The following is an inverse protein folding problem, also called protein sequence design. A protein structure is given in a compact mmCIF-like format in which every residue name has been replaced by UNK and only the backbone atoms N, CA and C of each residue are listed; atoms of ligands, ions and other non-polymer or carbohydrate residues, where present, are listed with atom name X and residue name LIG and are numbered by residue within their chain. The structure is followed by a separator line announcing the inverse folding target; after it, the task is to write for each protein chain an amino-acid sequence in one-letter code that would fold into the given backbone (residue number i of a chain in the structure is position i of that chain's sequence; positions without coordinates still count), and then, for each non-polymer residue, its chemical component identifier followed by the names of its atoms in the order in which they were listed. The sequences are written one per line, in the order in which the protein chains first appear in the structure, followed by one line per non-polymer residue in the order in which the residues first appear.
data_IF_702058166328
#
_entry.id   IF_702058166328
#
_cell.length_a   1.000
_cell.length_b   1.000
_cell.length_c   1.000
_cell.angle_alpha   90.00
_cell.angle_beta   90.00
_cell.angle_gamma   90.00
#
_symmetry.space_group_name_H-M   'P 1'
#
loop_
_entity.id
_entity.type
_entity.pdbx_description
1 polymer ?
#
# COMPACT_ATOMS: atom_id res chain seq x y z
N UNK A 1 -5.65 -35.82 1.23
CA UNK A 1 -4.45 -34.96 0.89
C UNK A 1 -3.66 -35.75 2.00
N UNK A 2 -2.47 -36.10 1.80
CA UNK A 2 -1.43 -36.29 2.46
C UNK A 2 -0.46 -35.54 3.12
N UNK A 3 0.02 -34.89 4.49
CA UNK A 3 0.44 -33.88 4.89
C UNK A 3 1.83 -33.87 4.13
N UNK A 4 2.54 -33.10 3.69
CA UNK A 4 3.78 -32.92 2.97
C UNK A 4 4.77 -33.79 4.51
N UNK A 5 5.67 -34.06 4.03
CA UNK A 5 7.07 -34.59 5.20
C UNK A 5 7.59 -33.03 5.98
N UNK A 6 6.99 -32.05 5.61
CA UNK A 6 7.83 -30.56 6.07
C UNK A 6 6.59 -30.72 7.22
N UNK A 7 5.59 -30.54 6.69
CA UNK A 7 4.23 -30.38 7.75
C UNK A 7 4.27 -31.28 8.90
N UNK A 8 4.75 -32.14 8.60
CA UNK A 8 4.63 -33.06 10.04
C UNK A 8 6.19 -32.85 11.07
N UNK A 9 6.69 -31.82 10.34
CA UNK A 9 7.84 -31.29 11.91
C UNK A 9 7.18 -30.22 13.02
N UNK A 10 7.80 -29.91 14.00
CA UNK A 10 7.03 -29.24 14.78
C UNK A 10 7.30 -27.53 13.95
N UNK A 11 6.58 -26.80 14.86
CA UNK A 11 6.87 -25.03 14.14
C UNK A 11 8.13 -25.00 14.20
N UNK A 12 8.85 -25.09 15.23
CA UNK A 12 9.88 -24.18 16.12
C UNK A 12 11.14 -25.28 14.54
N UNK A 13 10.95 -26.65 14.17
CA UNK A 13 11.87 -27.36 13.42
C UNK A 13 11.34 -26.16 11.55
N UNK A 14 10.93 -26.22 11.19
CA UNK A 14 9.88 -25.58 9.97
C UNK A 14 10.39 -23.97 10.22
N UNK A 15 10.07 -23.59 11.62
CA UNK A 15 11.07 -22.24 11.36
C UNK A 15 12.21 -21.97 11.12
N UNK A 16 13.48 -23.10 11.62
CA UNK A 16 14.38 -23.36 11.61
C UNK A 16 15.27 -23.54 10.19
N UNK A 17 14.46 -24.39 9.35
CA UNK A 17 14.50 -24.48 8.03
C UNK A 17 14.27 -23.25 7.07
N UNK A 18 13.28 -22.63 7.51
CA UNK A 18 12.78 -21.64 6.74
C UNK A 18 13.70 -20.09 6.78
N UNK A 19 14.57 -20.69 7.95
CA UNK A 19 15.67 -19.32 8.22
C UNK A 19 17.19 -19.84 7.65
N UNK A 20 17.00 -21.03 7.18
CA UNK A 20 18.33 -21.60 6.23
C UNK A 20 17.63 -21.49 4.58
N UNK A 21 16.40 -21.10 4.21
CA UNK A 21 15.73 -20.36 3.03
C UNK A 21 16.02 -19.07 2.89
N UNK A 22 16.91 -17.98 3.64
CA UNK A 22 16.40 -16.96 3.78
C UNK A 22 14.98 -16.27 3.68
N UNK A 23 14.09 -16.73 4.25
CA UNK A 23 13.06 -16.58 4.02
C UNK A 23 12.66 -15.65 5.64
N UNK A 24 12.34 -14.42 5.45
CA UNK A 24 11.95 -13.31 6.50
C UNK A 24 10.83 -13.99 7.91
N UNK A 25 11.81 -14.61 8.80
CA UNK A 25 10.56 -15.04 9.81
C UNK A 25 10.90 -13.92 10.97
N UNK A 26 11.84 -13.21 11.09
CA UNK A 26 12.06 -11.81 11.74
C UNK A 26 12.15 -10.95 11.08
N UNK A 27 12.07 -9.81 11.52
CA UNK A 27 12.00 -8.24 11.26
C UNK A 27 13.33 -7.98 10.61
N UNK A 28 14.25 -8.69 11.09
CA UNK A 28 16.15 -8.71 10.62
C UNK A 28 16.26 -9.60 9.51
N UNK A 29 16.81 -9.25 8.55
CA UNK A 29 17.48 -10.62 7.56
C UNK A 29 18.62 -9.58 7.52
N UNK A 30 19.65 -11.39 7.72
CA UNK A 30 20.82 -11.21 7.09
C UNK A 30 21.08 -11.80 6.17
N UNK A 31 21.71 -10.40 4.94
CA UNK A 31 22.05 -10.36 3.37
C UNK A 31 23.81 -11.03 3.83
N UNK A 32 23.58 -12.15 3.05
CA UNK A 32 25.01 -13.30 2.89
C UNK A 32 25.52 -12.20 1.42
N UNK A 33 26.11 -11.22 1.29
CA UNK A 33 26.49 -10.51 0.40
C UNK A 33 27.81 -11.08 -0.39
N UNK A 34 27.11 -12.48 -1.36
CA UNK A 34 28.48 -13.11 -2.27
C UNK A 34 28.82 -12.39 -3.09
N UNK A 35 30.07 -11.86 -2.98
CA UNK A 35 30.89 -11.02 -3.37
C UNK A 35 31.36 -11.87 -4.18
N UNK A 36 30.72 -12.39 -5.25
CA UNK A 36 31.52 -13.29 -6.45
C UNK A 36 30.72 -13.00 -7.77
N UNK A 37 31.30 -11.86 -8.54
CA UNK A 37 31.31 -12.04 -10.05
C UNK A 37 32.63 -11.70 -10.25
N UNK A 38 33.72 -12.75 -10.81
CA UNK A 38 34.53 -12.75 -11.04
C UNK A 38 35.99 -11.90 -10.65
N UNK A 39 36.26 -12.16 -9.25
CA UNK A 39 37.82 -11.54 -9.64
C UNK A 39 38.48 -12.33 -8.84
N UNK A 40 39.89 -12.78 -8.98
CA UNK A 40 40.29 -13.90 -8.63
C UNK A 40 41.32 -13.88 -7.81
N UNK A 41 41.05 -12.66 -6.56
CA UNK A 41 41.94 -12.74 -5.58
C UNK A 41 41.40 -12.73 -4.01
N UNK A 42 41.87 -14.02 -3.59
CA UNK A 42 41.67 -14.86 -2.26
C UNK A 42 41.45 -14.21 -0.57
N UNK A 43 41.02 -12.96 -0.75
CA UNK A 43 40.78 -12.77 0.64
C UNK A 43 39.05 -11.96 0.61
N UNK A 44 38.37 -12.81 0.38
CA UNK A 44 36.53 -12.09 0.40
C UNK A 44 36.11 -12.17 1.92
N UNK A 45 36.30 -11.34 2.68
CA UNK A 45 35.63 -11.02 3.41
C UNK A 45 34.41 -11.13 3.22
N UNK A 46 33.34 -11.83 3.71
CA UNK A 46 32.00 -12.10 3.70
C UNK A 46 31.69 -10.92 4.62
N UNK A 47 31.20 -9.43 3.91
CA UNK A 47 29.98 -8.81 4.95
C UNK A 47 28.82 -9.14 4.87
N UNK A 48 28.09 -9.11 5.71
CA UNK A 48 26.83 -9.51 6.36
C UNK A 48 26.32 -8.19 7.01
N UNK A 49 25.28 -7.92 6.24
CA UNK A 49 24.20 -6.66 5.97
C UNK A 49 23.22 -6.91 7.15
N UNK A 50 22.97 -6.90 8.03
CA UNK A 50 21.32 -6.87 8.59
C UNK A 50 20.57 -6.08 8.00
N UNK A 51 19.72 -6.27 7.53
CA UNK A 51 18.62 -5.23 6.98
C UNK A 51 17.41 -5.55 8.00
N UNK A 52 16.48 -4.39 8.11
CA UNK A 52 15.12 -4.76 8.97
C UNK A 52 14.19 -4.40 8.02
N UNK A 53 13.20 -5.76 7.54
CA UNK A 53 12.38 -5.50 7.59
C UNK A 53 11.27 -4.45 8.09
N UNK A 54 10.77 -3.51 7.64
CA UNK A 54 9.24 -2.39 7.78
C UNK A 54 7.97 -2.74 7.17
N UNK A 55 7.77 -3.05 5.95
CA UNK A 55 6.74 -3.14 5.57
C UNK A 55 6.56 -3.89 4.06
N UNK A 56 5.27 -4.57 3.68
CA UNK A 56 4.61 -5.32 2.49
C UNK A 56 4.23 -4.10 1.72
N UNK A 57 4.66 -3.98 0.65
CA UNK A 57 3.83 -2.30 -0.45
C UNK A 57 3.61 -3.56 -1.67
N UNK A 58 2.10 -3.70 -1.78
CA UNK A 58 1.36 -4.00 -3.12
C UNK A 58 1.66 -3.08 -4.07
N UNK A 59 1.95 -2.68 -5.21
CA UNK A 59 1.57 -1.35 -5.96
C UNK A 59 0.41 -1.54 -7.06
N UNK A 60 0.64 -3.05 -7.50
CA UNK A 60 -0.55 -3.29 -8.17
C UNK A 60 -0.97 -5.15 -8.86
N UNK A 61 -2.08 -5.12 -8.63
CA UNK A 61 -3.00 -6.33 -8.35
C UNK A 61 -3.07 -7.04 -9.91
N UNK A 62 -2.17 -6.65 -11.34
CA UNK A 62 -2.01 -7.33 -12.57
C UNK A 62 -1.93 -9.02 -11.61
N UNK A 63 -2.69 -9.47 -12.29
CA UNK A 63 -2.77 -11.32 -11.75
C UNK A 63 -1.49 -12.26 -11.86
N UNK A 64 -0.55 -11.77 -13.06
CA UNK A 64 0.73 -12.15 -13.35
C UNK A 64 2.13 -11.61 -12.91
N UNK A 65 1.93 -10.78 -12.59
CA UNK A 65 3.22 -10.03 -12.40
C UNK A 65 3.29 -8.80 -11.08
N UNK A 66 2.31 -8.94 -10.85
CA UNK A 66 2.31 -8.21 -9.15
C UNK A 66 2.85 -9.14 -7.94
N UNK A 67 4.32 -8.60 -8.02
CA UNK A 67 4.93 -9.25 -6.92
C UNK A 67 5.21 -8.41 -5.80
N UNK A 68 4.95 -8.91 -4.40
CA UNK A 68 5.46 -7.82 -2.81
C UNK A 68 6.64 -7.48 -2.97
N UNK A 69 6.17 -6.03 -3.09
CA UNK A 69 7.49 -5.21 -2.03
C UNK A 69 7.99 -4.95 -1.09
N UNK A 70 8.64 -5.34 -0.29
CA UNK A 70 9.58 -5.84 0.58
C UNK A 70 10.07 -4.30 1.32
N UNK A 71 9.50 -3.38 1.83
CA UNK A 71 10.39 -2.11 2.37
C UNK A 71 11.24 -2.63 3.37
N UNK A 72 12.91 -1.74 3.16
CA UNK A 72 13.45 -2.35 4.55
C UNK A 72 14.38 -0.98 4.88
N UNK A 73 14.90 -0.82 6.16
CA UNK A 73 15.45 -0.17 6.93
C UNK A 73 17.03 -0.87 7.37
N UNK A 74 17.87 0.13 7.44
CA UNK A 74 19.25 -0.22 7.78
C UNK A 74 19.88 -0.46 6.83
N UNK A 75 20.00 0.22 6.01
CA UNK A 75 20.48 -0.45 4.26
C UNK A 75 21.48 1.17 4.03
N UNK A 76 23.16 0.92 4.89
CA UNK A 76 24.27 1.89 4.47
C UNK A 76 24.81 1.09 2.91
N UNK A 77 24.86 -0.10 2.36
CA UNK A 77 25.15 -1.06 1.58
C UNK A 77 24.94 -0.66 0.14
N UNK A 78 25.58 -0.39 -0.76
CA UNK A 78 25.17 -0.47 -1.93
C UNK A 78 24.83 -1.77 -2.60
N UNK A 79 23.48 -1.84 -2.42
CA UNK A 79 22.21 -2.72 -2.95
C UNK A 79 22.38 -3.34 -4.19
N UNK A 80 23.16 -2.80 -5.45
CA UNK A 80 23.27 -2.73 -6.52
C UNK A 80 24.29 -4.32 -6.36
N UNK A 81 25.42 -4.40 -5.26
CA UNK A 81 25.86 -5.44 -5.17
C UNK A 81 25.22 -7.04 -4.30
N UNK A 82 23.90 -7.17 -4.63
CA UNK A 82 23.32 -8.14 -4.02
C UNK A 82 22.98 -9.02 -5.05
N UNK A 83 23.24 -10.48 -5.26
CA UNK A 83 22.91 -11.36 -6.00
C UNK A 83 21.20 -11.54 -6.51
N UNK A 84 21.02 -11.06 -8.04
CA UNK A 84 19.89 -10.81 -8.09
C UNK A 84 19.34 -12.42 -8.95
N UNK A 85 20.63 -13.46 -9.03
CA UNK A 85 20.57 -14.62 -9.57
C UNK A 85 19.46 -15.61 -9.26
N UNK A 86 19.61 -15.98 -10.61
CA UNK A 86 18.53 -17.27 -10.62
C UNK A 86 18.76 -18.24 -9.43
N UNK A 87 17.65 -18.13 -8.56
CA UNK A 87 17.06 -19.10 -7.39
C UNK A 87 17.67 -18.14 -6.34
N UNK A 88 18.05 -16.77 -6.26
CA UNK A 88 18.06 -16.39 -5.02
C UNK A 88 16.23 -15.83 -4.89
N UNK A 89 15.57 -16.10 -4.39
CA UNK A 89 14.46 -15.40 -3.61
C UNK A 89 13.58 -14.15 -3.68
N UNK A 90 14.95 -13.29 -3.88
CA UNK A 90 14.97 -11.74 -3.86
C UNK A 90 15.79 -11.55 -5.17
N UNK A 91 14.93 -10.62 -5.93
CA UNK A 91 15.37 -10.38 -7.41
C UNK A 91 16.19 -8.55 -7.29
N UNK A 92 17.48 -8.25 -7.89
CA UNK A 92 17.80 -7.03 -7.72
C UNK A 92 17.34 -5.99 -7.60
N UNK A 93 17.88 -5.44 -6.21
CA UNK A 93 17.67 -3.90 -5.60
C UNK A 93 17.22 -2.57 -6.79
N UNK A 94 16.18 -2.10 -7.02
CA UNK A 94 16.57 -0.64 -7.60
C UNK A 94 16.76 0.31 -6.79
N UNK A 95 17.82 1.04 -6.19
CA UNK A 95 18.43 2.20 -6.34
C UNK A 95 17.18 2.79 -4.50
N UNK A 96 16.46 2.46 -4.33
CA UNK A 96 15.54 2.70 -3.07
C UNK A 96 14.97 1.26 -2.49
N UNK A 97 15.85 1.11 -1.13
CA UNK A 97 14.98 0.58 -0.08
C UNK A 97 14.04 -0.60 -0.43
N UNK A 98 13.98 -1.60 -1.46
CA UNK A 98 12.62 -2.34 -1.76
C UNK A 98 13.14 -3.85 -2.00
N UNK A 99 12.73 -4.50 -1.41
CA UNK A 99 13.13 -6.20 -2.18
C UNK A 99 12.04 -6.90 -2.57
N UNK A 100 11.89 -7.57 -4.01
CA UNK A 100 10.87 -8.05 -4.14
C UNK A 100 11.70 -9.63 -3.78
N UNK A 101 9.67 -10.31 -3.37
CA UNK A 101 9.78 -11.32 -2.58
C UNK A 101 8.93 -12.30 -3.68
N UNK A 102 9.43 -13.15 -4.67
CA UNK A 102 9.37 -13.87 -5.37
C UNK A 102 8.51 -15.37 -5.08
N UNK A 103 7.36 -14.89 -4.40
CA UNK A 103 6.83 -16.39 -4.09
C UNK A 103 6.25 -17.14 -4.95
N UNK A 104 5.92 -17.06 -5.74
CA UNK A 104 5.55 -17.64 -7.18
C UNK A 104 6.53 -18.29 -7.40
N UNK A 105 7.89 -18.20 -7.12
CA UNK A 105 9.01 -18.79 -7.49
C UNK A 105 9.33 -20.04 -6.31
N UNK A 106 8.90 -19.90 -5.25
CA UNK A 106 8.59 -21.13 -4.11
C UNK A 106 7.64 -22.28 -4.24
N UNK A 107 6.74 -22.18 -4.88
CA UNK A 107 6.34 -23.54 -5.22
C UNK A 107 5.68 -24.83 -4.41
N UNK A 108 5.68 -23.59 -3.45
CA UNK A 108 5.17 -24.46 -1.87
C UNK A 108 3.96 -24.40 -1.53
N UNK A 109 3.31 -25.69 -1.33
CA UNK A 109 2.36 -26.06 -0.49
C UNK A 109 1.60 -24.99 0.05
N UNK A 110 0.01 -24.84 -0.74
CA UNK A 110 -0.82 -23.39 0.22
C UNK A 110 -0.45 -23.14 1.27
N UNK A 111 -0.39 -24.52 2.55
CA UNK A 111 -0.41 -24.23 3.77
C UNK A 111 1.10 -23.82 4.28
N UNK A 112 2.21 -23.99 3.81
CA UNK A 112 3.35 -23.22 4.19
C UNK A 112 3.39 -22.00 3.69
N UNK A 113 3.11 -21.71 2.62
CA UNK A 113 2.65 -20.02 1.55
C UNK A 113 1.73 -19.51 3.32
N UNK A 114 0.83 -19.92 3.79
CA UNK A 114 -0.34 -19.24 4.54
C UNK A 114 0.12 -19.37 5.88
N UNK A 115 1.31 -20.21 6.19
CA UNK A 115 2.58 -20.21 7.43
C UNK A 115 3.34 -18.96 7.22
N UNK A 116 3.56 -19.03 6.71
CA UNK A 116 5.25 -17.46 5.92
C UNK A 116 3.81 -16.21 6.04
N UNK A 117 3.09 -16.23 5.16
CA UNK A 117 2.13 -15.33 5.17
C UNK A 117 1.72 -14.67 6.94
N UNK A 118 1.15 -15.78 7.51
CA UNK A 118 0.74 -15.29 9.16
C UNK A 118 2.16 -14.60 9.82
N UNK A 119 3.12 -15.20 9.64
CA UNK A 119 4.76 -14.82 10.66
C UNK A 119 4.75 -13.22 10.25
N UNK A 120 4.78 -13.36 8.47
CA UNK A 120 5.03 -11.36 7.75
C UNK A 120 4.20 -10.74 8.01
N UNK A 121 3.06 -10.99 7.85
CA UNK A 121 1.74 -9.66 8.22
C UNK A 121 1.30 -9.47 9.20
N UNK A 122 1.64 -10.75 10.18
CA UNK A 122 1.46 -9.96 11.57
C UNK A 122 2.39 -9.18 12.11
N UNK A 123 3.61 -8.89 11.13
CA UNK A 123 4.79 -8.52 11.98
C UNK A 123 4.79 -6.96 11.04
N UNK A 124 4.20 -6.82 9.52
CA UNK A 124 4.70 -6.04 9.15
C UNK A 124 3.70 -4.94 8.77
N UNK A 125 3.48 -3.77 8.63
CA UNK A 125 2.69 -2.74 7.46
C UNK A 125 2.85 -3.52 6.03
N UNK A 126 0.99 -3.63 5.75
CA UNK A 126 0.84 -3.71 4.50
C UNK A 126 0.39 -3.13 4.31
N UNK A 127 0.93 -2.47 3.42
CA UNK A 127 0.18 -1.16 2.06
C UNK A 127 -0.42 -1.78 1.04
N UNK A 128 -1.44 -0.94 0.67
CA UNK A 128 -2.25 -1.47 -0.59
C UNK A 128 -2.37 0.05 -1.81
N UNK A 129 -1.86 -0.27 -2.45
CA UNK A 129 -2.23 0.56 -3.17
C UNK A 129 -2.64 0.74 -4.61
N UNK A 130 -3.31 -0.65 -4.81
CA UNK A 130 -4.75 -0.70 -5.51
C UNK A 130 -6.08 -0.91 -5.31
N UNK A 131 -7.42 -1.11 -5.72
CA UNK A 131 -8.78 -1.73 -5.21
C UNK A 131 -9.01 -2.82 -4.61
N UNK A 132 -9.14 -3.19 -3.24
CA UNK A 132 -9.46 -4.50 -2.88
C UNK A 132 -10.74 -5.10 -3.39
N UNK A 133 -11.77 -4.35 -3.46
CA UNK A 133 -13.03 -4.94 -4.13
C UNK A 133 -13.67 -5.01 -5.52
N UNK A 134 -12.93 -4.52 -6.28
CA UNK A 134 -13.00 -4.54 -7.78
C UNK A 134 -12.79 -5.31 -8.73
N UNK A 135 -11.85 -6.26 -7.96
CA UNK A 135 -11.33 -7.12 -8.85
C UNK A 135 -12.52 -8.05 -8.75
N UNK A 136 -13.65 -8.23 -8.04
CA UNK A 136 -14.52 -9.20 -8.02
C UNK A 136 -15.33 -8.78 -9.18
N UNK A 137 -15.47 -7.40 -9.59
CA UNK A 137 -16.50 -7.07 -10.60
C UNK A 137 -15.68 -7.10 -11.85
N UNK A 138 -14.61 -6.38 -12.13
CA UNK A 138 -14.22 -5.91 -13.29
C UNK A 138 -13.58 -7.37 -13.94
N UNK A 139 -14.96 -7.40 -14.74
CA UNK A 139 -13.89 -8.42 -15.98
C UNK A 139 -13.20 -7.78 -16.88
N UNK A 140 -12.32 -8.80 -16.60
CA UNK A 140 -10.98 -8.31 -17.75
C UNK A 140 -11.39 -8.12 -18.98
N UNK A 141 -11.04 -7.34 -20.21
CA UNK A 141 -11.70 -7.21 -21.57
C UNK A 141 -11.79 -8.10 -22.37
N UNK A 142 -10.95 -10.00 -21.58
CA UNK A 142 -11.08 -10.37 -22.08
C UNK A 142 -12.32 -11.72 -21.24
N UNK A 143 -13.12 -11.55 -20.35
CA UNK A 143 -14.25 -11.94 -20.27
C UNK A 143 -13.76 -13.13 -18.78
N UNK A 144 -12.23 -12.57 -18.75
CA UNK A 144 -11.64 -13.55 -17.32
C UNK A 144 -12.07 -12.63 -16.16
N UNK A 145 -12.92 -13.14 -14.66
CA UNK A 145 -12.30 -12.56 -13.44
C UNK A 145 -11.07 -12.60 -12.98
N UNK A 146 -10.34 -11.57 -13.08
CA UNK A 146 -9.33 -11.90 -12.10
C UNK A 146 -9.19 -12.08 -10.75
N UNK A 147 -8.46 -13.21 -10.26
CA UNK A 147 -8.08 -13.53 -8.84
C UNK A 147 -7.62 -12.80 -8.72
N UNK A 148 -8.26 -11.99 -7.06
CA UNK A 148 -7.06 -11.30 -6.23
C UNK A 148 -5.96 -11.77 -5.98
N UNK A 149 -4.42 -11.09 -5.83
CA UNK A 149 -3.30 -11.61 -5.83
C UNK A 149 -3.37 -12.14 -3.91
N UNK A 150 -4.19 -11.38 -2.91
CA UNK A 150 -3.99 -11.95 -1.52
C UNK A 150 -5.28 -12.77 -1.58
N UNK A 151 -4.90 -14.13 -1.14
CA UNK A 151 -6.24 -14.91 -0.63
C UNK A 151 -6.88 -14.30 0.70
N UNK A 152 -8.05 -15.11 1.02
CA UNK A 152 -8.91 -14.92 2.05
C UNK A 152 -7.96 -15.24 3.24
N UNK A 153 -7.28 -16.04 3.31
CA UNK A 153 -6.79 -16.59 4.02
C UNK A 153 -5.75 -15.60 4.89
N UNK A 154 -4.67 -15.62 3.52
CA UNK A 154 -3.70 -14.41 3.97
C UNK A 154 -4.38 -13.20 4.77
N UNK A 155 -5.34 -12.04 3.98
CA UNK A 155 -6.19 -11.28 4.79
C UNK A 155 -6.50 -11.38 6.12
N UNK A 156 -7.19 -12.76 6.82
CA UNK A 156 -6.84 -12.76 8.38
C UNK A 156 -5.57 -12.66 8.81
N UNK A 157 -4.35 -12.40 8.65
CA UNK A 157 -3.25 -12.52 9.18
C UNK A 157 -2.74 -10.72 9.16
N UNK A 158 -3.12 -9.82 8.53
CA UNK A 158 -3.05 -9.17 8.55
C UNK A 158 -3.01 -7.96 9.83
N UNK A 159 -1.64 -7.44 10.54
CA UNK A 159 -2.03 -6.73 12.02
C UNK A 159 -2.14 -5.42 11.48
N UNK A 160 -1.32 -4.88 10.05
CA UNK A 160 -1.08 -3.50 10.11
C UNK A 160 -1.37 -3.50 8.55
N UNK A 161 -2.32 -2.15 8.00
CA UNK A 161 -2.86 -2.29 6.75
C UNK A 161 -3.12 -0.69 6.20
N UNK A 162 -2.49 -0.08 5.18
CA UNK A 162 -2.50 1.36 4.91
C UNK A 162 -3.00 1.33 3.60
N UNK A 163 -4.19 1.99 3.62
CA UNK A 163 -4.69 1.98 2.14
C UNK A 163 -4.04 3.66 1.52
N UNK A 164 -3.37 3.18 0.37
CA UNK A 164 -2.81 4.52 0.03
C UNK A 164 -3.67 5.55 -1.05
N UNK A 165 -3.41 6.74 -0.90
CA UNK A 165 -3.89 7.66 -1.66
C UNK A 165 -4.54 7.61 -3.60
N UNK A 166 -3.45 6.31 -4.22
CA UNK A 166 -3.77 5.68 -5.11
C UNK A 166 -4.52 4.89 -5.44
N UNK A 167 -5.42 4.76 -4.15
CA UNK A 167 -6.56 3.54 -4.65
C UNK A 167 -8.16 4.10 -5.13
N UNK A 168 -8.46 3.31 -6.18
CA UNK A 168 -9.50 3.79 -7.17
C UNK A 168 -9.12 4.97 -8.35
N UNK A 169 -8.15 5.52 -8.28
CA UNK A 169 -7.75 6.27 -9.09
C UNK A 169 -7.35 5.72 -10.42
N UNK A 170 -6.52 4.38 -10.60
CA UNK A 170 -6.58 3.68 -11.90
C UNK A 170 -7.61 3.73 -12.33
N UNK A 171 -7.21 3.99 -13.66
CA UNK A 171 -8.80 3.56 -14.76
C UNK A 171 -8.09 3.03 -15.96
N UNK A 172 -8.51 2.06 -16.21
CA UNK A 172 -8.49 1.56 -17.45
C UNK A 172 -8.82 2.59 -18.42
N UNK A 173 -10.12 3.34 -18.30
CA UNK A 173 -10.19 4.32 -19.72
C UNK A 173 -9.16 5.46 -19.30
N UNK A 174 -9.12 5.94 -20.72
CA UNK A 174 -8.39 7.59 -20.95
C UNK A 174 -9.05 8.13 -19.77
N UNK A 175 -7.94 8.82 -18.99
CA UNK A 175 -8.22 9.08 -17.69
C UNK A 175 -9.20 10.45 -17.86
N UNK A 176 -10.74 10.57 -17.40
CA UNK A 176 -11.50 12.05 -17.48
C UNK A 176 -10.82 12.95 -16.78
N UNK A 177 -11.00 13.89 -17.01
CA UNK A 177 -10.38 14.63 -15.92
C UNK A 177 -11.30 14.48 -14.68
N UNK A 178 -10.31 14.81 -13.78
CA UNK A 178 -10.95 14.96 -12.41
C UNK A 178 -11.61 15.33 -12.19
N UNK A 179 -13.52 15.21 -12.53
CA UNK A 179 -14.74 15.72 -12.19
C UNK A 179 -15.27 15.11 -10.82
N UNK A 180 -16.63 16.10 -10.42
CA UNK A 180 -17.07 15.58 -9.42
C UNK A 180 -17.84 13.92 -9.43
N UNK A 181 -17.68 13.96 -10.85
CA UNK A 181 -18.90 12.48 -10.91
C UNK A 181 -17.00 11.30 -10.32
N UNK A 182 -16.21 11.36 -11.32
CA UNK A 182 -15.06 10.76 -11.60
C UNK A 182 -14.57 10.71 -9.69
N UNK A 183 -14.36 11.72 -8.84
CA UNK A 183 -13.99 11.58 -7.51
C UNK A 183 -14.72 10.90 -6.41
N UNK A 184 -15.95 11.20 -7.14
CA UNK A 184 -17.36 10.43 -6.25
C UNK A 184 -17.10 9.11 -6.37
N UNK A 185 -16.83 8.32 -7.68
CA UNK A 185 -16.48 6.94 -8.55
C UNK A 185 -15.17 6.37 -7.23
N UNK A 186 -14.21 7.55 -6.95
CA UNK A 186 -13.40 7.06 -6.51
C UNK A 186 -13.37 6.44 -5.07
N UNK A 187 -14.27 7.89 -4.41
CA UNK A 187 -14.85 7.45 -3.29
C UNK A 187 -15.57 6.74 -2.74
N UNK A 188 -16.20 6.07 -3.85
CA UNK A 188 -17.19 4.68 -3.76
C UNK A 188 -16.05 3.06 -3.59
N UNK A 189 -15.20 3.50 -4.65
CA UNK A 189 -14.60 2.62 -4.99
C UNK A 189 -12.90 2.09 -3.33
N UNK A 190 -13.17 3.22 -2.56
CA UNK A 190 -12.23 3.58 -1.48
C UNK A 190 -12.94 2.82 -0.38
N UNK A 191 -14.31 3.67 -0.17
CA UNK A 191 -15.34 2.70 0.47
C UNK A 191 -15.60 1.40 0.60
N UNK A 192 -15.72 0.31 -0.83
CA UNK A 192 -16.08 -0.82 -1.05
C UNK A 192 -14.57 -1.38 -0.79
N UNK A 193 -13.98 -0.73 -0.87
CA UNK A 193 -12.35 -1.82 0.12
C UNK A 193 -12.32 -1.63 1.53
N UNK A 194 -12.58 -0.15 2.03
CA UNK A 194 -12.84 -0.56 3.55
C UNK A 194 -13.36 -1.20 3.86
N UNK A 195 -14.91 -1.48 3.42
CA UNK A 195 -16.24 -2.52 4.24
C UNK A 195 -15.42 -3.97 3.46
N UNK A 196 -14.87 -4.06 2.95
CA UNK A 196 -14.31 -5.23 1.98
C UNK A 196 -12.64 -5.72 3.38
N UNK A 197 -11.91 -4.81 3.74
CA UNK A 197 -11.07 -5.14 5.00
C UNK A 197 -11.96 -5.28 6.06
N UNK A 198 -12.95 -4.34 6.50
CA UNK A 198 -13.89 -4.43 7.65
C UNK A 198 -14.27 -6.34 8.03
N UNK A 199 -14.49 -6.71 6.67
CA UNK A 199 -15.12 -8.39 6.52
C UNK A 199 -14.33 -9.18 6.87
N UNK A 200 -12.54 -9.13 6.41
CA UNK A 200 -11.77 -9.74 5.89
C UNK A 200 -10.45 -9.84 6.62
N UNK A 201 -10.46 -8.58 7.59
CA UNK A 201 -9.04 -8.82 8.18
C UNK A 201 -9.68 -8.69 9.65
N UNK A 202 -10.04 -9.42 10.34
CA UNK A 202 -10.71 -9.36 11.73
C UNK A 202 -9.26 -9.37 12.47
N UNK A 203 -8.35 -9.67 12.48
CA UNK A 203 -6.79 -9.58 13.46
C UNK A 203 -6.23 -7.86 13.08
N UNK A 204 -6.99 -6.75 12.42
CA UNK A 204 -6.03 -5.55 12.00
C UNK A 204 -6.01 -4.97 13.26
N UNK A 205 -5.20 -4.59 13.66
CA UNK A 205 -4.49 -3.97 14.94
C UNK A 205 -4.56 -2.53 14.26
N UNK A 206 -4.00 -1.74 13.08
CA UNK A 206 -4.08 -0.71 12.83
C UNK A 206 -3.71 -0.82 11.62
N UNK A 207 -4.82 0.48 11.31
CA UNK A 207 -5.22 0.53 9.64
C UNK A 207 -5.35 2.29 9.77
N UNK A 208 -4.27 2.28 8.34
CA UNK A 208 -4.11 3.78 8.63
C UNK A 208 -4.88 4.11 6.88
N UNK A 209 -5.67 5.04 7.01
CA UNK A 209 -5.98 5.23 5.80
C UNK A 209 -5.79 6.52 5.17
N UNK A 210 -5.64 6.56 3.65
CA UNK A 210 -4.93 7.92 2.93
C UNK A 210 -5.54 8.42 1.47
N UNK A 211 -6.45 9.13 2.50
CA UNK A 211 -7.66 9.63 1.67
C UNK A 211 -6.43 10.66 0.23
N UNK A 212 -7.02 10.70 -1.00
CA UNK A 212 -6.26 11.90 -2.15
C UNK A 212 -7.06 12.94 -1.85
N UNK A 213 -6.13 13.89 -1.16
CA UNK A 213 -6.71 15.35 -1.10
C UNK A 213 -7.51 16.16 -2.41
N UNK A 214 -7.12 15.79 -3.85
CA UNK A 214 -7.63 16.36 -4.78
C UNK A 214 -8.84 15.71 -5.17
N UNK A 215 -9.04 14.02 -4.70
CA UNK A 215 -10.54 13.65 -4.52
C UNK A 215 -11.45 14.50 -3.66
N UNK A 216 -10.93 14.31 -2.21
CA UNK A 216 -11.77 15.07 -1.46
C UNK A 216 -12.48 16.66 -1.31
N UNK A 217 -11.33 17.39 -2.14
CA UNK A 217 -11.66 18.43 -2.90
C UNK A 217 -13.05 18.68 -3.82
N UNK A 218 -12.79 18.10 -4.49
CA UNK A 218 -14.14 17.88 -5.93
C UNK A 218 -15.36 17.18 -5.06
N UNK A 219 -15.39 16.56 -4.00
CA UNK A 219 -16.56 15.98 -4.08
C UNK A 219 -17.55 16.96 -2.43
N UNK A 220 -18.74 16.64 -2.43
CA UNK A 220 -19.54 17.22 -1.69
C UNK A 220 -19.89 16.45 -0.56
N UNK A 221 -19.38 17.21 1.05
CA UNK A 221 -19.59 16.55 1.75
C UNK A 221 -20.57 15.35 2.04
N UNK A 222 -21.40 15.05 1.72
CA UNK A 222 -22.84 14.14 1.65
C UNK A 222 -21.57 12.61 1.18
N UNK A 223 -20.83 12.67 0.10
CA UNK A 223 -19.80 11.56 -0.14
C UNK A 223 -18.99 11.24 0.57
N UNK A 224 -19.12 12.06 2.20
CA UNK A 224 -18.33 11.26 2.82
C UNK A 224 -18.47 10.27 3.86
N UNK A 225 -19.60 10.31 4.05
CA UNK A 225 -20.59 9.80 4.90
C UNK A 225 -20.35 8.55 4.78
N UNK A 226 -20.22 7.43 3.35
CA UNK A 226 -20.40 6.24 3.05
C UNK A 226 -18.40 5.54 3.55
N UNK A 227 -17.96 6.56 3.61
CA UNK A 227 -15.99 6.48 4.07
C UNK A 227 -16.23 6.30 5.75
N UNK A 228 -17.03 7.28 6.26
CA UNK A 228 -16.96 7.55 7.47
C UNK A 228 -17.71 6.42 7.89
N UNK A 229 -18.67 5.92 7.55
CA UNK A 229 -19.54 4.40 7.83
C UNK A 229 -18.48 3.32 7.54
N UNK A 230 -17.95 3.65 6.85
CA UNK A 230 -17.14 1.96 6.63
C UNK A 230 -16.07 2.13 7.34
N UNK A 231 -15.22 3.53 7.80
CA UNK A 231 -14.49 3.23 9.32
C UNK A 231 -14.84 2.62 10.47
N UNK A 232 -16.01 3.20 10.45
CA UNK A 232 -17.30 2.62 11.85
C UNK A 232 -17.23 1.02 11.74
N UNK A 233 -17.62 0.82 10.77
CA UNK A 233 -17.98 -0.53 10.56
C UNK A 233 -16.08 -1.16 10.68
N UNK A 234 -15.95 -0.68 10.34
CA UNK A 234 -14.40 -1.20 10.37
C UNK A 234 -13.76 -1.53 11.90
N UNK A 235 -13.87 -0.44 12.86
CA UNK A 235 -14.03 -0.02 14.51
C UNK A 235 -14.40 -1.19 14.76
N UNK A 236 -16.00 -1.75 14.17
CA UNK A 236 -16.53 -2.42 14.78
C UNK A 236 -16.41 -3.42 15.07
N UNK A 237 -16.00 -3.99 13.78
CA UNK A 237 -16.12 -5.67 13.48
C UNK A 237 -14.30 -6.15 13.53
N UNK A 238 -13.25 -5.88 13.77
CA UNK A 238 -11.99 -5.58 14.42
C UNK A 238 -11.77 -5.50 15.66
N UNK A 239 -11.99 -6.44 16.17
CA UNK A 239 -11.77 -6.59 17.49
C UNK A 239 -10.45 -6.36 18.37
N UNK A 240 -9.33 -6.75 17.59
CA UNK A 240 -8.16 -6.26 17.93
C UNK A 240 -8.02 -5.18 17.04
N UNK A 241 -8.75 -3.85 16.80
CA UNK A 241 -7.99 -2.99 16.61
C UNK A 241 -7.66 -2.11 17.23
N UNK A 242 -6.51 -1.39 17.30
CA UNK A 242 -6.31 0.22 18.51
C UNK A 242 -6.17 1.09 18.02
N UNK A 243 -5.19 1.52 16.57
CA UNK A 243 -5.10 2.69 16.20
C UNK A 243 -5.94 2.80 14.64
N UNK A 244 -7.08 3.84 14.60
CA UNK A 244 -7.46 4.59 13.39
C UNK A 244 -6.56 5.69 12.91
N UNK A 245 -5.79 5.46 11.94
CA UNK A 245 -4.95 6.71 10.96
C UNK A 245 -5.64 7.14 10.44
N UNK A 246 -6.08 8.45 9.84
CA UNK A 246 -6.41 8.94 8.79
C UNK A 246 -5.17 10.56 8.34
N UNK A 247 -4.52 9.95 7.17
CA UNK A 247 -3.25 10.93 6.89
C UNK A 247 -3.48 11.31 5.44
N UNK A 248 -3.07 12.71 5.04
CA UNK A 248 -2.69 13.25 3.98
C UNK A 248 -1.39 13.56 3.65
N UNK A 249 -1.23 13.94 2.30
CA UNK A 249 -0.08 14.18 1.92
C UNK A 249 -0.43 15.08 0.46
N UNK A 250 0.79 16.24 0.59
CA UNK A 250 0.64 16.72 -0.27
C UNK A 250 0.91 16.38 -2.01
N UNK A 251 -0.05 16.62 -2.86
CA UNK A 251 -0.06 16.65 -4.09
C UNK A 251 -0.18 17.33 -5.13
N UNK A 252 0.47 17.09 -5.77
CA UNK A 252 0.88 17.75 -7.13
C UNK A 252 -0.51 17.78 -8.13
N UNK A 253 -1.27 18.95 -8.83
CA UNK A 253 -2.18 18.59 -9.74
C UNK A 253 -1.55 18.40 -11.00
N UNK A 254 -1.94 17.21 -12.16
CA UNK A 254 -1.26 17.00 -13.25
C UNK A 254 -1.36 18.30 -14.47
N UNK A 255 -1.02 18.68 -13.91
CA UNK A 255 -0.47 20.00 -14.88
C UNK A 255 1.15 19.75 -15.43
N UNK A 256 1.34 19.61 -17.37
CA UNK A 256 2.60 19.27 -17.57
C UNK A 256 3.56 20.27 -17.12
N UNK A 257 3.52 20.95 -16.18
CA UNK A 257 4.22 21.93 -15.74
C UNK A 257 5.42 21.39 -14.67
N UNK A 258 4.96 19.80 -14.12
CA UNK A 258 6.33 18.95 -13.54
C UNK A 258 6.35 17.65 -14.13
N UNK A 259 6.79 18.01 -15.21
CA UNK A 259 6.93 17.25 -16.72
C UNK A 259 8.09 16.13 -16.49
N UNK A 260 9.24 16.46 -15.70
CA UNK A 260 9.86 15.47 -15.66
C UNK A 260 10.15 14.76 -14.37
N UNK A 261 9.29 14.90 -13.11
CA UNK A 261 8.77 14.01 -12.34
C UNK A 261 7.53 12.80 -12.78
N UNK A 262 7.27 12.96 -13.73
CA UNK A 262 5.67 11.62 -14.30
C UNK A 262 6.17 10.71 -13.84
N UNK A 263 7.41 9.90 -13.74
CA UNK A 263 7.82 8.51 -13.15
C UNK A 263 7.05 8.40 -11.87
N UNK A 264 7.95 9.32 -10.78
CA UNK A 264 7.57 9.26 -10.03
C UNK A 264 6.11 9.50 -9.35
N UNK A 265 5.87 10.45 -9.81
CA UNK A 265 3.99 10.52 -9.73
C UNK A 265 2.80 9.33 -9.57
N UNK A 266 2.70 8.90 -9.66
CA UNK A 266 1.97 7.41 -9.51
C UNK A 266 1.97 6.27 -8.68
N UNK A 267 3.62 6.14 -8.06
CA UNK A 267 3.80 5.26 -7.40
C UNK A 267 3.44 6.18 -5.32
N UNK A 268 2.54 6.91 -5.68
CA UNK A 268 1.72 7.09 -4.97
C UNK A 268 2.23 7.50 -3.30
N UNK A 269 3.63 6.91 -3.12
CA UNK A 269 3.82 7.14 -1.33
C UNK A 269 4.89 6.86 -1.75
N UNK A 270 6.13 7.90 -1.41
CA UNK A 270 7.78 7.89 -0.81
C UNK A 270 7.29 7.50 0.57
N UNK A 271 7.54 6.48 1.22
CA UNK A 271 7.50 6.01 2.94
C UNK A 271 8.29 7.60 3.86
N UNK A 272 9.37 8.31 3.16
CA UNK A 272 10.14 9.66 3.56
C UNK A 272 9.08 10.26 3.27
N UNK A 273 8.01 10.74 2.71
CA UNK A 273 7.31 12.02 2.75
C UNK A 273 6.71 12.20 3.55
N UNK A 274 6.63 12.90 4.87
CA UNK A 274 5.95 12.98 5.65
C UNK A 274 4.71 13.12 5.55
N UNK A 275 3.63 13.32 6.25
CA UNK A 275 2.16 13.41 6.15
C UNK A 275 1.99 14.86 6.54
N UNK A 276 1.27 15.49 5.86
CA UNK A 276 1.61 17.17 5.71
C UNK A 276 -0.03 17.34 6.86
N UNK A 277 -0.52 16.36 7.01
CA UNK A 277 -1.96 16.11 8.00
C UNK A 277 -1.61 14.45 8.59
N UNK A 278 -1.74 14.39 9.69
CA UNK A 278 -2.21 13.15 10.42
C UNK A 278 -3.23 13.02 11.46
N UNK A 279 -3.83 12.28 11.36
CA UNK A 279 -4.71 12.52 12.85
C UNK A 279 -4.67 10.96 12.83
N UNK A 280 -4.84 10.94 14.47
CA UNK A 280 -4.83 9.14 15.26
C UNK A 280 -5.90 9.09 16.14
N UNK A 281 -6.78 7.82 16.25
CA UNK A 281 -7.90 7.60 17.05
C UNK A 281 -7.42 6.17 17.39
N UNK A 282 -6.59 5.97 18.71
CA UNK A 282 -5.78 5.28 19.35
C UNK A 282 -7.01 4.90 20.36
N UNK A 283 -6.66 3.34 21.01
CA UNK A 283 -7.71 2.91 22.34
C UNK A 283 -6.61 1.83 23.04
N UNK A 284 -6.94 1.70 23.91
CA UNK A 284 -5.96 0.13 24.53
C UNK A 284 -6.70 -1.05 23.81
N UNK A 285 -6.06 -2.41 24.22
CA UNK A 285 -6.30 -3.22 23.75
C UNK A 285 -7.25 -4.15 24.77
N UNK A 286 -8.14 -4.38 23.78
CA UNK A 286 -9.63 -4.77 24.38
C UNK A 286 -10.84 -3.95 24.87
N UNK A 287 -10.55 -2.25 24.48
CA UNK A 287 -11.43 -1.21 24.79
C UNK A 287 -11.87 -1.42 23.26
N UNK A 288 -13.62 -1.10 23.98
CA UNK A 288 -14.47 -0.96 22.59
C UNK A 288 -14.71 0.72 22.57
N UNK A 289 -14.06 1.40 21.52
CA UNK A 289 -14.16 2.52 20.95
C UNK A 289 -16.11 2.74 20.61
N UNK A 290 -16.88 4.07 21.39
CA UNK A 290 -18.23 4.29 20.85
C UNK A 290 -17.92 4.47 19.65
N UNK A 291 -19.26 4.04 18.97
CA UNK A 291 -19.58 4.13 17.48
C UNK A 291 -19.64 5.60 17.03
N UNK A 292 -20.01 6.40 17.68
CA UNK A 292 -20.34 7.92 17.42
C UNK A 292 -18.90 8.68 18.25
N UNK A 293 -17.99 8.35 18.76
CA UNK A 293 -16.67 8.79 19.15
C UNK A 293 -15.65 8.44 17.45
N UNK A 294 -15.91 7.40 16.84
CA UNK A 294 -15.10 7.00 15.94
C UNK A 294 -15.99 8.26 14.41
N UNK A 295 -17.34 7.90 14.68
CA UNK A 295 -17.70 8.56 13.51
C UNK A 295 -17.47 10.65 13.61
N UNK A 296 -17.82 10.66 14.69
CA UNK A 296 -17.43 12.31 14.91
C UNK A 296 -15.76 12.56 14.43
N UNK A 297 -14.90 11.87 15.08
CA UNK A 297 -13.84 11.35 14.35
C UNK A 297 -13.26 11.60 13.38
N UNK A 298 -13.44 10.65 12.57
CA UNK A 298 -13.23 10.41 11.34
C UNK A 298 -14.21 11.46 10.20
N UNK A 299 -15.44 12.32 10.97
CA UNK A 299 -16.14 13.29 9.99
C UNK A 299 -15.01 14.82 9.85
N UNK A 300 -14.65 14.58 11.08
CA UNK A 300 -14.09 16.09 11.16
C UNK A 300 -12.54 15.94 10.61
N UNK A 301 -11.41 14.85 11.22
CA UNK A 301 -10.71 14.75 9.88
C UNK A 301 -10.61 14.79 8.36
N UNK A 302 -11.84 14.40 7.90
CA UNK A 302 -11.77 14.20 6.41
C UNK A 302 -12.14 15.60 5.82
N UNK A 303 -12.97 16.07 6.78
CA UNK A 303 -13.52 17.61 6.64
C UNK A 303 -12.30 18.69 6.65
N UNK A 304 -11.70 18.35 7.39
CA UNK A 304 -9.96 19.11 7.92
C UNK A 304 -9.12 18.40 6.71
N UNK A 305 -8.94 17.30 6.34
CA UNK A 305 -8.16 17.17 4.78
C UNK A 305 -8.65 17.94 3.60
N UNK A 306 -10.21 18.03 3.51
CA UNK A 306 -10.79 18.60 2.13
C UNK A 306 -10.73 20.44 2.24
N UNK A 307 -10.50 21.01 3.86
CA UNK A 307 -10.41 22.20 3.24
C UNK A 307 -8.90 22.55 3.70
N UNK A 308 -7.93 21.79 3.60
CA UNK A 308 -6.39 22.00 3.81
C UNK A 308 -5.80 22.05 2.51
N UNK A 309 -5.84 23.75 2.02
CA UNK A 309 -5.49 24.19 0.86
C UNK A 309 -4.12 23.38 0.40
N UNK A 310 -3.33 23.49 2.01
CA UNK A 310 -1.47 23.42 1.67
C UNK A 310 -1.29 21.92 0.98
N UNK A 311 -2.59 20.54 1.54
CA UNK A 311 -2.55 19.47 0.56
C UNK A 311 -2.60 19.26 -0.89
N UNK A 312 -2.86 21.10 -1.51
CA UNK A 312 -2.84 20.44 -2.96
C UNK A 312 -1.65 22.21 -3.14
N UNK A 313 -1.06 21.66 -4.13
CA UNK A 313 0.11 22.52 -4.95
C UNK A 313 -0.60 23.02 -5.73
N UNK A 314 -0.18 24.32 -5.35
CA UNK A 314 -0.80 25.32 -7.06
C UNK A 314 0.05 24.78 -8.39
N UNK A 315 -0.14 25.05 -9.46
CA UNK A 315 0.26 24.70 -10.67
C UNK A 315 1.47 26.54 -10.50
N UNK A 316 2.83 26.10 -10.52
CA UNK A 316 3.29 27.53 -10.44
C UNK A 316 2.99 27.95 -11.97
N UNK A 317 2.81 27.93 -13.18
CA UNK A 317 2.08 28.56 -14.08
C UNK A 317 0.40 29.05 -13.97
N UNK A 318 0.16 28.46 -12.93
CA UNK A 318 -1.27 28.83 -13.20
C UNK A 318 -2.08 30.61 -13.14
N UNK A 319 -0.86 31.06 -12.39
CA UNK A 319 -0.43 33.09 -12.43
C UNK A 319 -0.43 33.54 -14.06
N UNK A 320 0.57 32.73 -14.72
CA UNK A 320 0.69 33.00 -16.44
C UNK A 320 0.04 33.05 -17.19
N UNK A 321 -1.25 32.12 -16.61
CA UNK A 321 -2.27 31.78 -17.37
C UNK A 321 -3.93 32.93 -17.42
N UNK A 322 -3.73 33.52 -15.91
CA UNK A 322 -4.91 33.73 -15.93
C UNK A 322 -5.02 35.57 -16.67
N UNK A 323 -4.27 36.18 -16.65
CA UNK A 323 -3.37 37.17 -17.74
C UNK A 323 -4.10 37.10 -19.31
N UNK A 324 -3.67 35.72 -19.86
CA UNK A 324 -3.97 35.85 -21.13
C UNK A 324 -5.62 35.45 -21.15
N UNK A 325 -6.22 34.87 -20.15
CA UNK A 325 -7.71 34.51 -20.36
C UNK A 325 -8.47 36.09 -20.19
N UNK A 326 -8.00 36.86 -19.59
CA UNK A 326 -8.81 38.64 -19.15
C UNK A 326 -8.86 38.96 -20.53
N UNK A 327 -7.77 38.89 -21.83
CA UNK A 327 -7.68 39.38 -22.93
C UNK A 327 -9.11 38.62 -24.02
N UNK A 328 -9.28 37.58 -23.48
CA UNK A 328 -10.53 36.78 -24.90
C UNK A 328 -12.29 37.01 -24.53
N UNK A 329 -12.31 37.57 -23.11
CA UNK A 329 -13.50 37.94 -22.61
C UNK A 329 -14.59 38.58 -22.75
N UNK A 330 -14.02 39.41 -23.80
CA UNK A 330 -14.96 40.51 -24.14
C UNK A 330 -15.92 40.08 -25.69
N UNK A 331 -16.33 39.66 -25.65
CA UNK A 331 -17.64 39.07 -26.56
C UNK A 331 -18.24 38.29 -26.37
N UNK A 332 -19.29 38.10 -25.19
CA UNK A 332 -20.83 37.23 -25.96
C UNK A 332 -21.75 37.52 -24.58
N UNK A 333 -22.44 39.14 -24.46
CA UNK A 333 -23.66 39.26 -23.44
C UNK A 333 -24.51 39.37 -24.79
N UNK A 334 -25.90 38.44 -24.55
CA UNK A 334 -26.90 38.36 -24.96
C UNK A 334 -27.72 37.57 -24.00
#
# INVERSE_FOLDING_TARGET
MSLSRLELLPTELRLHIYSYLNIPLTNNLRLICARNCLSSDASHSHSQTIIRLTGIYLPNAHHKTAQPILSVEGVEADLSKICGGAGCGMRSLKKDTWCVMATGLMGVNRRIHEEICGILYRKLEVRIGYQLSDVAIHVSETGQLGRMALSSSTLTYLTHLTLAPVVGLHTTSPTPKLTPSFAGTVLKRQTSSLAYIASHCPSLQVLTYSPHPIVLSKVRYTHLAPVVDALVEIAMKSTQLRRLVIQAYQVRPRCGCYGEMRQYNLDGHDPRREALLQEELGWEEGDRVEQEVVRVWAKEVLVGVKKCEELIMGCPNEGSNRQAVSLLGGRYAR
#
